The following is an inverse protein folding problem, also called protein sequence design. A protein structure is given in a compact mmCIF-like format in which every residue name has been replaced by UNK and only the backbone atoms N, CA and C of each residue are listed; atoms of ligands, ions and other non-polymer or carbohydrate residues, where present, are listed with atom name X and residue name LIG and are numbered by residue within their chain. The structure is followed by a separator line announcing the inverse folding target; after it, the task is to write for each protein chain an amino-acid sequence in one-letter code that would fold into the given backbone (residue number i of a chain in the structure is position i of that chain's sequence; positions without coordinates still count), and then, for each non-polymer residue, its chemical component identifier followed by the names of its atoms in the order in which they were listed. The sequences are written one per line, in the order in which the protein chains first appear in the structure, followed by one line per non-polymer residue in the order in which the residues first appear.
data_IF_798098095737
#
_entry.id   IF_798098095737
#
_cell.length_a   1.000
_cell.length_b   1.000
_cell.length_c   1.000
_cell.angle_alpha   90.00
_cell.angle_beta   90.00
_cell.angle_gamma   90.00
#
_symmetry.space_group_name_H-M   'P 1'
#
loop_
_entity.id
_entity.type
_entity.pdbx_description
1 polymer ?
#
# COMPACT_ATOMS: atom_id res chain seq x y z
N UNK A 1 0.48 -17.75 20.36
CA UNK A 1 1.86 -17.78 19.47
C UNK A 1 1.30 -16.54 18.62
N UNK A 2 2.45 -15.62 17.58
CA UNK A 2 2.76 -14.89 17.29
C UNK A 2 2.07 -14.84 15.83
N UNK A 3 1.78 -13.69 15.24
CA UNK A 3 0.72 -14.04 13.65
C UNK A 3 2.40 -14.42 12.70
N UNK A 4 3.50 -14.22 13.35
CA UNK A 4 4.27 -14.07 12.19
C UNK A 4 4.67 -16.14 12.35
N UNK A 5 4.79 -16.77 13.70
CA UNK A 5 4.56 -17.97 14.11
C UNK A 5 3.67 -18.88 13.30
N UNK A 6 2.53 -18.34 13.19
CA UNK A 6 1.24 -19.17 12.48
C UNK A 6 1.88 -19.25 11.02
N UNK A 7 1.97 -17.79 10.89
CA UNK A 7 1.93 -18.13 9.18
C UNK A 7 3.02 -18.44 8.53
N UNK A 8 3.90 -18.87 9.33
CA UNK A 8 4.95 -19.58 8.38
C UNK A 8 5.14 -21.31 8.70
N UNK A 9 4.03 -21.18 9.72
CA UNK A 9 3.35 -22.65 10.03
C UNK A 9 2.66 -23.32 8.70
N UNK A 10 1.90 -22.17 9.00
CA UNK A 10 0.48 -22.50 7.77
C UNK A 10 1.36 -22.44 6.04
N UNK A 11 2.07 -21.65 6.04
CA UNK A 11 2.99 -21.14 4.52
C UNK A 11 4.21 -22.58 4.53
N UNK A 12 4.24 -23.33 5.88
CA UNK A 12 5.75 -24.11 5.15
C UNK A 12 7.17 -23.36 5.53
N UNK A 13 6.83 -22.06 5.84
CA UNK A 13 8.10 -20.90 5.71
C UNK A 13 8.70 -20.92 6.89
N UNK A 14 10.23 -21.13 6.68
CA UNK A 14 11.00 -20.90 7.82
C UNK A 14 11.64 -18.96 7.79
N UNK A 15 12.41 -18.42 8.92
CA UNK A 15 12.73 -16.83 9.57
C UNK A 15 11.96 -15.67 9.66
N UNK A 16 12.52 -14.78 9.35
CA UNK A 16 11.16 -13.72 9.79
C UNK A 16 10.51 -13.17 8.39
N UNK A 17 9.36 -12.92 9.08
CA UNK A 17 8.34 -12.56 7.80
C UNK A 17 8.53 -11.60 7.91
N UNK A 18 8.76 -10.56 8.83
CA UNK A 18 8.93 -8.83 8.71
C UNK A 18 10.04 -8.93 9.06
N UNK A 19 10.77 -7.91 8.00
CA UNK A 19 12.26 -7.06 7.97
C UNK A 19 11.95 -6.04 9.01
N UNK A 20 11.88 -6.10 9.93
CA UNK A 20 12.80 -5.04 11.48
C UNK A 20 10.86 -4.36 11.77
N UNK A 21 11.41 -3.79 12.65
CA UNK A 21 9.87 -2.63 13.34
C UNK A 21 9.54 -1.89 12.31
N UNK A 22 8.28 -1.86 12.31
CA UNK A 22 7.27 -0.45 11.46
C UNK A 22 8.09 0.83 12.01
N UNK A 23 8.00 1.73 11.10
CA UNK A 23 8.44 3.18 11.26
C UNK A 23 7.41 3.83 11.03
N UNK A 24 6.49 4.38 12.01
CA UNK A 24 5.44 5.47 12.07
C UNK A 24 5.93 6.67 12.28
N UNK A 25 5.53 7.47 10.99
CA UNK A 25 6.23 8.38 11.16
C UNK A 25 4.77 9.86 11.67
N UNK A 26 4.99 10.60 12.51
CA UNK A 26 3.92 11.84 12.43
C UNK A 26 3.89 12.67 11.36
N UNK A 27 3.12 12.93 10.35
CA UNK A 27 3.18 13.32 9.49
C UNK A 27 2.01 14.68 10.26
N UNK A 28 3.09 16.03 9.49
CA UNK A 28 2.34 17.36 9.29
C UNK A 28 1.22 17.49 8.21
N UNK A 29 0.23 17.95 8.20
CA UNK A 29 -1.32 17.38 7.66
C UNK A 29 -0.99 17.77 6.29
N UNK A 30 -0.52 19.04 6.29
CA UNK A 30 -0.55 19.48 4.64
C UNK A 30 0.69 19.65 3.56
N UNK A 31 1.46 19.84 3.82
CA UNK A 31 2.59 19.24 2.55
C UNK A 31 3.31 17.89 2.13
N UNK A 32 3.44 17.34 3.89
CA UNK A 32 3.46 16.03 3.64
C UNK A 32 2.66 15.29 3.40
N UNK A 33 1.45 15.24 3.21
CA UNK A 33 0.25 14.32 2.43
C UNK A 33 0.38 14.57 1.51
N UNK A 34 0.37 15.63 0.64
CA UNK A 34 0.44 15.59 -0.95
C UNK A 34 1.88 15.11 -1.28
N UNK A 35 2.91 15.39 -0.66
CA UNK A 35 3.86 14.71 -1.31
C UNK A 35 3.78 12.90 -1.40
N UNK A 36 3.40 12.62 -0.01
CA UNK A 36 2.72 10.83 0.28
C UNK A 36 1.85 10.46 -0.67
N UNK A 37 0.83 11.30 -0.96
CA UNK A 37 -0.32 11.06 -1.84
C UNK A 37 0.40 10.57 -2.87
N UNK A 38 0.92 11.39 -3.81
CA UNK A 38 1.92 11.11 -5.20
C UNK A 38 3.06 10.02 -4.98
N UNK A 39 3.79 9.76 -3.61
CA UNK A 39 4.85 9.23 -3.63
C UNK A 39 4.44 7.38 -3.24
N UNK A 40 3.14 6.99 -2.85
CA UNK A 40 2.72 6.17 -2.56
C UNK A 40 2.55 5.32 -4.12
N UNK A 41 1.62 5.85 -4.87
CA UNK A 41 1.49 5.34 -6.57
C UNK A 41 1.95 5.01 -7.24
N UNK A 42 3.66 5.83 -6.67
CA UNK A 42 4.93 5.88 -7.50
C UNK A 42 5.69 4.87 -7.02
N UNK A 43 5.40 4.45 -6.06
CA UNK A 43 6.74 3.26 -5.28
C UNK A 43 6.51 1.69 -6.37
N UNK A 44 5.50 1.88 -7.10
CA UNK A 44 5.31 0.62 -7.56
C UNK A 44 6.10 0.88 -9.37
N UNK A 45 6.09 1.96 -9.68
CA UNK A 45 6.81 2.48 -10.74
C UNK A 45 8.14 2.59 -10.91
N UNK A 46 8.77 3.13 -9.76
CA UNK A 46 10.18 3.23 -9.54
C UNK A 46 10.72 1.55 -9.26
N UNK A 47 10.17 1.20 -8.56
CA UNK A 47 10.37 -0.56 -8.26
C UNK A 47 10.33 -1.33 -9.83
N UNK A 48 9.96 -0.62 -10.74
CA UNK A 48 9.94 -1.08 -11.91
C UNK A 48 8.90 -2.17 -11.96
N UNK A 49 7.97 -2.24 -10.91
CA UNK A 49 6.75 -3.38 -11.12
C UNK A 49 5.69 -2.60 -12.49
N UNK A 50 5.65 -1.93 -12.67
CA UNK A 50 4.72 -1.30 -13.44
C UNK A 50 4.73 0.27 -14.33
N UNK A 51 4.31 0.11 -15.41
CA UNK A 51 4.77 1.10 -16.32
C UNK A 51 4.29 2.35 -15.91
N UNK A 52 2.50 2.19 -15.20
CA UNK A 52 2.08 3.34 -15.03
C UNK A 52 1.23 2.91 -13.93
N UNK A 53 1.34 3.69 -12.24
CA UNK A 53 0.59 3.70 -11.05
C UNK A 53 -0.84 2.76 -11.45
N UNK A 54 -1.71 3.30 -12.62
CA UNK A 54 -2.92 2.88 -12.72
C UNK A 54 -3.25 1.17 -13.03
N UNK A 55 -1.96 0.49 -12.98
CA UNK A 55 -1.64 -0.87 -13.37
C UNK A 55 -1.50 -1.94 -12.32
N UNK A 56 -0.99 -0.54 -11.19
CA UNK A 56 -0.46 -1.66 -10.01
C UNK A 56 -1.85 -1.84 -9.55
N UNK A 57 -2.38 -3.16 -9.22
CA UNK A 57 -3.44 -4.07 -8.78
C UNK A 57 -3.99 -3.57 -7.21
N UNK A 58 -2.39 -4.14 -6.86
CA UNK A 58 -2.38 -3.74 -4.85
C UNK A 58 -2.36 -2.66 -4.63
N UNK A 59 -3.28 -1.74 -5.18
CA UNK A 59 -2.74 -0.27 -4.61
C UNK A 59 -4.55 -0.27 -4.23
N UNK A 60 -4.72 0.96 -3.80
CA UNK A 60 -6.26 2.14 -3.67
C UNK A 60 -6.67 2.88 -4.83
N UNK A 61 -5.11 3.43 -5.32
CA UNK A 61 -5.17 4.01 -6.36
C UNK A 61 -5.67 4.11 -7.63
N UNK A 62 -5.75 2.61 -8.29
CA UNK A 62 -6.93 2.75 -9.83
C UNK A 62 -7.86 2.75 -9.22
N UNK A 63 -8.70 2.92 -7.96
CA UNK A 63 -10.24 3.38 -7.59
C UNK A 63 -10.14 5.22 -7.05
N UNK A 64 -8.87 5.73 -6.48
CA UNK A 64 -9.01 7.19 -6.62
C UNK A 64 -9.11 7.63 -8.13
N UNK A 65 -8.48 6.43 -9.60
CA UNK A 65 -8.04 7.12 -10.16
C UNK A 65 -8.99 7.08 -11.53
N UNK A 66 -10.30 6.49 -10.83
CA UNK A 66 -11.40 6.08 -11.79
C UNK A 66 -11.40 5.34 -12.69
N UNK A 67 -10.60 4.26 -12.11
CA UNK A 67 -10.34 2.88 -13.40
C UNK A 67 -10.98 1.92 -13.44
N UNK A 68 -11.55 2.15 -12.27
CA UNK A 68 -11.87 0.54 -11.28
C UNK A 68 -13.07 0.92 -10.36
N UNK A 69 -14.36 0.31 -10.38
CA UNK A 69 -15.35 0.52 -9.63
C UNK A 69 -14.69 0.45 -8.01
N UNK A 70 -14.88 1.28 -7.48
CA UNK A 70 -14.19 2.00 -5.65
C UNK A 70 -15.23 0.91 -5.23
N UNK A 71 -14.52 -0.05 -4.32
CA UNK A 71 -15.13 -0.85 -3.12
C UNK A 71 -16.01 -0.16 -2.27
N UNK A 72 -17.13 -0.50 -1.73
CA UNK A 72 -18.01 0.22 -1.13
C UNK A 72 -17.36 0.58 0.45
N UNK A 73 -16.65 0.33 0.91
CA UNK A 73 -15.43 0.69 2.02
C UNK A 73 -14.53 1.69 1.80
N UNK A 74 -14.41 2.48 0.51
CA UNK A 74 -13.22 3.38 0.11
C UNK A 74 -13.98 4.43 -0.05
N UNK A 75 -13.65 5.47 0.74
CA UNK A 75 -14.18 6.57 1.03
C UNK A 75 -13.29 7.90 0.14
N UNK A 76 -14.43 8.74 -0.92
CA UNK A 76 -13.80 9.55 -2.00
C UNK A 76 -14.03 10.61 -1.97
N UNK A 77 -13.41 12.02 -1.55
CA UNK A 77 -14.71 13.03 -1.59
C UNK A 77 -14.45 13.06 -3.15
N UNK A 78 -15.89 13.00 -3.50
CA UNK A 78 -16.17 12.82 -5.13
C UNK A 78 -16.60 12.45 -4.79
N UNK A 79 -18.04 12.36 -4.80
CA UNK A 79 -19.33 11.64 -5.25
C UNK A 79 -20.30 12.47 -4.33
#
# INVERSE_FOLDING_TARGET
MSYSVYFNKRHRRKGHLFQGRFKPILLDANEYLILLSRYIPLNPVRAKMVTHPREYSWSSYPGFAGKRRKPDWLITEGG
#
